data_IF_598564211382
#
_entry.id   IF_598564211382
#
_cell.length_a   1.000
_cell.length_b   1.000
_cell.length_c   1.000
_cell.angle_alpha   90.00
_cell.angle_beta   90.00
_cell.angle_gamma   90.00
#
_symmetry.space_group_name_H-M   'P 1'
#
loop_
_entity.id
_entity.type
_entity.pdbx_description
1 polymer ?
#
# COMPACT_ATOMS: atom_id res chain seq x y z
N UNK A 1 1.84 -10.35 -13.09
CA UNK A 1 1.39 -9.80 -11.47
C UNK A 1 0.35 -8.44 -11.68
N UNK A 2 -0.99 -9.16 -10.90
CA UNK A 2 -2.27 -8.32 -11.41
C UNK A 2 -2.50 -6.98 -10.05
N UNK A 3 -1.66 -6.60 -9.59
CA UNK A 3 -1.81 -5.33 -8.62
C UNK A 3 -2.20 -5.74 -7.34
N UNK A 4 -1.81 -4.78 -6.68
CA UNK A 4 -2.67 -4.69 -5.23
C UNK A 4 -3.78 -4.50 -4.95
N UNK A 5 -4.61 -5.56 -4.18
CA UNK A 5 -6.13 -5.52 -3.80
C UNK A 5 -6.49 -4.74 -2.56
N UNK A 6 -6.74 -3.89 -2.99
CA UNK A 6 -7.44 -2.88 -2.16
C UNK A 6 -8.64 -3.01 -1.71
N UNK A 7 -9.62 -3.63 -2.09
CA UNK A 7 -11.11 -4.01 -1.90
C UNK A 7 -11.25 -5.04 -1.10
N UNK A 8 -10.17 -6.23 -1.37
CA UNK A 8 -9.85 -7.10 -0.44
C UNK A 8 -9.00 -7.50 1.12
N UNK A 9 -8.20 -6.24 1.23
CA UNK A 9 -7.18 -5.61 2.10
C UNK A 9 -8.39 -5.26 2.60
N UNK A 10 -9.44 -4.05 1.87
CA UNK A 10 -10.34 -3.25 3.09
C UNK A 10 -11.46 -4.30 3.61
N UNK A 11 -12.11 -5.23 2.97
CA UNK A 11 -12.82 -6.14 3.39
C UNK A 11 -12.13 -7.14 4.66
N UNK A 12 -11.21 -7.30 4.85
CA UNK A 12 -10.35 -7.65 6.09
C UNK A 12 -10.15 -7.03 7.23
N UNK A 13 -9.68 -5.49 6.98
CA UNK A 13 -9.70 -4.75 7.71
C UNK A 13 -10.95 -4.39 8.65
N UNK A 14 -12.18 -3.59 7.86
CA UNK A 14 -13.39 -3.92 8.36
C UNK A 14 -13.81 -4.73 8.99
N UNK A 15 -13.81 -6.57 8.51
CA UNK A 15 -14.65 -7.01 9.22
C UNK A 15 -13.14 -8.20 10.39
N UNK A 16 -12.47 -7.38 10.53
CA UNK A 16 -11.56 -7.95 11.59
C UNK A 16 -11.25 -6.57 12.68
N UNK A 17 -11.32 -5.31 12.33
CA UNK A 17 -11.34 -4.39 13.41
C UNK A 17 -9.98 -3.92 13.55
N UNK A 18 -8.86 -4.64 13.23
CA UNK A 18 -7.54 -4.19 13.35
C UNK A 18 -6.81 -3.78 12.48
N UNK A 19 -5.47 -2.83 12.77
CA UNK A 19 -4.51 -2.11 11.64
C UNK A 19 -4.06 -3.35 10.50
N UNK A 20 -4.21 -3.08 9.24
CA UNK A 20 -3.99 -3.97 8.31
C UNK A 20 -3.19 -3.66 7.16
N UNK A 21 -2.24 -4.34 6.70
CA UNK A 21 -1.07 -3.97 6.21
C UNK A 21 -1.48 -4.60 4.79
N UNK A 22 -1.90 -4.07 3.69
CA UNK A 22 -1.74 -4.89 2.64
C UNK A 22 -0.86 -5.55 2.12
N UNK A 23 -0.24 -6.65 1.56
CA UNK A 23 0.76 -7.22 0.71
C UNK A 23 0.77 -8.11 -0.39
N UNK A 24 1.35 -7.71 -1.48
CA UNK A 24 2.03 -8.20 -2.85
C UNK A 24 1.02 -7.54 -4.11
N UNK A 25 1.57 -7.22 -4.62
CA UNK A 25 1.26 -6.98 -6.19
C UNK A 25 1.36 -5.19 -5.58
N UNK A 26 2.10 -4.32 -5.16
CA UNK A 26 2.65 -2.81 -5.14
C UNK A 26 3.16 -2.69 -6.24
N UNK A 27 3.04 -1.66 -7.26
CA UNK A 27 3.97 -1.32 -8.35
C UNK A 27 4.24 0.07 -8.57
N UNK A 28 3.68 1.13 -8.07
CA UNK A 28 4.23 2.92 -8.06
C UNK A 28 3.50 3.05 -6.95
N UNK A 29 4.01 4.62 -7.18
CA UNK A 29 3.11 5.79 -6.16
C UNK A 29 1.25 6.00 -6.07
N UNK A 30 1.16 5.55 -7.62
CA UNK A 30 -0.78 5.40 -7.68
C UNK A 30 -1.04 4.55 -6.94
N UNK A 31 -0.46 3.40 -6.23
CA UNK A 31 -0.92 2.61 -5.66
C UNK A 31 -0.43 2.58 -4.15
N UNK A 32 -0.13 3.31 -3.64
CA UNK A 32 0.07 3.73 -2.58
C UNK A 32 -0.70 5.24 -2.18
N UNK A 33 -1.08 5.87 -3.30
CA UNK A 33 -2.00 6.72 -2.78
C UNK A 33 -3.87 6.21 -2.66
N UNK A 34 -3.43 5.05 -3.93
CA UNK A 34 -4.71 4.28 -3.33
C UNK A 34 -4.80 3.87 -1.86
N UNK A 35 -3.93 3.16 -1.63
CA UNK A 35 -3.81 2.41 -0.05
C UNK A 35 -4.13 3.67 0.99
N UNK A 36 -3.79 4.80 0.65
CA UNK A 36 -3.83 5.74 1.88
C UNK A 36 -5.40 6.10 1.71
N UNK A 37 -5.70 6.69 0.15
CA UNK A 37 -7.04 6.68 0.00
C UNK A 37 -8.36 6.07 0.74
N UNK A 38 -8.31 4.70 0.76
CA UNK A 38 -8.59 3.42 1.22
C UNK A 38 -8.28 3.01 2.81
N UNK A 39 -7.88 4.15 3.57
CA UNK A 39 -7.83 3.84 4.69
C UNK A 39 -6.98 2.60 5.33
N UNK A 40 -5.66 2.16 4.23
CA UNK A 40 -5.07 0.94 4.78
C UNK A 40 -3.68 1.50 5.77
N UNK A 41 -3.45 0.37 6.64
CA UNK A 41 -2.38 1.23 7.72
C UNK A 41 -1.09 0.97 7.14
N UNK A 42 -1.23 0.00 6.18
CA UNK A 42 0.50 -0.30 6.12
C UNK A 42 0.63 -1.18 4.34
N UNK A 43 1.58 -1.22 3.40
CA UNK A 43 2.03 -2.12 2.78
C UNK A 43 2.99 -2.53 3.01
N UNK A 44 3.48 -3.82 2.43
CA UNK A 44 4.61 -4.49 1.96
C UNK A 44 5.27 -3.98 0.63
N UNK A 45 6.69 -3.22 0.95
CA UNK A 45 7.02 -3.01 -0.46
C UNK A 45 8.22 -4.22 -0.81
N UNK A 46 8.24 -4.69 -2.08
CA UNK A 46 9.32 -5.51 -2.76
C UNK A 46 9.96 -5.59 -4.04
N UNK A 47 9.79 -6.06 -5.24
CA UNK A 47 9.58 -5.86 -6.99
C UNK A 47 9.30 -4.67 -7.28
N UNK A 48 8.78 -3.61 -6.94
CA UNK A 48 8.65 -2.21 -7.38
C UNK A 48 9.77 -1.13 -6.26
N UNK A 49 10.08 -1.38 -5.79
CA UNK A 49 11.41 -0.86 -5.37
C UNK A 49 12.69 -1.60 -6.07
N UNK A 50 13.14 -2.84 -6.16
CA UNK A 50 13.87 -3.27 -6.85
C UNK A 50 13.94 -2.70 -8.79
N UNK A 51 12.68 -2.86 -8.88
CA UNK A 51 12.93 -2.05 -10.22
C UNK A 51 12.37 -0.56 -10.12
N UNK A 52 12.82 0.04 -9.15
CA UNK A 52 12.94 1.47 -9.44
C UNK A 52 11.59 2.51 -10.06
N UNK A 53 10.19 1.26 -9.58
CA UNK A 53 9.35 2.21 -10.26
C UNK A 53 7.90 2.57 -9.11
N UNK A 54 9.19 2.94 -7.81
CA UNK A 54 8.35 3.38 -6.53
C UNK A 54 9.78 4.33 -6.06
N UNK A 55 8.95 5.49 -5.73
CA UNK A 55 10.65 6.21 -4.91
C UNK A 55 10.18 6.29 -3.65
N UNK A 56 10.84 5.28 -2.99
CA UNK A 56 10.47 4.55 -1.53
C UNK A 56 10.57 5.94 -0.54
N UNK A 57 11.81 6.81 -0.51
CA UNK A 57 11.94 7.86 0.33
C UNK A 57 10.41 9.21 -0.09
N UNK A 58 9.88 9.36 -1.06
CA UNK A 58 9.04 10.16 -1.33
C UNK A 58 7.48 9.28 -0.14
N UNK A 59 7.52 8.08 -0.92
CA UNK A 59 6.60 7.50 -0.02
C UNK A 59 6.76 6.99 1.77
N UNK A 60 7.60 7.41 2.07
CA UNK A 60 7.93 7.39 3.39
C UNK A 60 7.19 9.03 4.00
N UNK A 61 7.77 10.04 2.83
CA UNK A 61 7.86 11.37 3.71
C UNK A 61 5.72 12.02 3.21
N UNK A 62 5.49 11.05 2.24
CA UNK A 62 3.55 10.90 2.67
C UNK A 62 3.12 10.47 3.37
N UNK A 63 3.40 9.16 3.67
CA UNK A 63 3.19 8.10 4.70
C UNK A 63 3.28 9.07 6.12
N UNK A 64 4.37 9.57 6.87
CA UNK A 64 5.25 9.23 7.67
C UNK A 64 4.41 11.35 8.19
N UNK A 65 3.94 11.87 6.65
CA UNK A 65 3.74 13.38 7.13
C UNK A 65 2.02 13.28 7.62
N UNK A 66 1.83 12.87 8.39
CA UNK A 66 0.45 13.82 9.06
C UNK A 66 1.12 14.48 9.94
#
# INVERSE_FOLDING_TARGET
MTGINIEFTKSIQEACGLETIASGGLRDMRDIYALMEAGIDGTIVGKAFYEGTLDLERAFRIANGK
#
